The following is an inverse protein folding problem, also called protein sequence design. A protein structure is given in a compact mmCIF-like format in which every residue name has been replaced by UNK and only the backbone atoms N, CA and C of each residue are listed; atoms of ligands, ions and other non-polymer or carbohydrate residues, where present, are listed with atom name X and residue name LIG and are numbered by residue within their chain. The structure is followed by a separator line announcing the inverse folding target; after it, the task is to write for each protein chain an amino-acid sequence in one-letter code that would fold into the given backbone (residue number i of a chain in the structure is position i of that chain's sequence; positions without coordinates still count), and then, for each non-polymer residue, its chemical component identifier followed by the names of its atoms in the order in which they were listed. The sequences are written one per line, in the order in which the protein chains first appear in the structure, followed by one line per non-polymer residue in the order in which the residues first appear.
data_IF_321541507446
#
_entry.id   IF_321541507446
#
_cell.length_a   1.000
_cell.length_b   1.000
_cell.length_c   1.000
_cell.angle_alpha   90.00
_cell.angle_beta   90.00
_cell.angle_gamma   90.00
#
_symmetry.space_group_name_H-M   'P 1'
#
loop_
_entity.id
_entity.type
_entity.pdbx_description
1 polymer ?
#
# COMPACT_ATOMS: atom_id res chain seq x y z
N UNK A 1 -31.62 -11.08 7.42
CA UNK A 1 -30.64 -10.14 7.87
C UNK A 1 -29.04 -11.02 7.84
N UNK A 2 -28.69 -10.17 6.56
CA UNK A 2 -27.19 -10.90 7.03
C UNK A 2 -26.34 -10.08 7.29
N UNK A 3 -26.14 -10.73 8.44
CA UNK A 3 -24.68 -10.31 9.43
C UNK A 3 -23.39 -10.67 8.33
N UNK A 4 -23.36 -8.62 7.61
CA UNK A 4 -21.77 -9.31 7.08
C UNK A 4 -21.35 -8.66 8.18
N UNK A 5 -19.93 -9.84 8.77
CA UNK A 5 -18.92 -9.00 9.94
C UNK A 5 -18.37 -8.39 9.36
N UNK A 6 -18.40 -7.11 10.11
CA UNK A 6 -17.23 -6.01 10.08
C UNK A 6 -16.05 -6.36 9.39
N UNK A 7 -15.75 -5.74 8.12
CA UNK A 7 -14.26 -5.97 7.69
C UNK A 7 -13.26 -5.20 9.06
N UNK A 8 -11.89 -5.62 9.15
CA UNK A 8 -11.26 -5.06 9.86
C UNK A 8 -10.30 -3.87 9.26
N UNK A 9 -10.29 -3.80 8.01
CA UNK A 9 -9.68 -3.10 6.97
C UNK A 9 -11.05 -3.53 5.65
N UNK A 10 -10.32 -2.30 4.46
CA UNK A 10 -10.76 -2.14 3.39
C UNK A 10 -11.07 -3.10 2.80
N UNK A 11 -11.46 -3.83 2.06
CA UNK A 11 -11.68 -5.42 0.98
C UNK A 11 -11.01 -4.65 -0.32
N UNK A 12 -9.93 -5.51 -1.16
CA UNK A 12 -9.29 -5.49 -2.32
C UNK A 12 -9.96 -5.71 -3.10
N UNK A 13 -10.17 -3.94 -3.86
CA UNK A 13 -10.79 -3.59 -4.66
C UNK A 13 -9.95 -4.82 -6.38
N UNK A 14 -11.36 -5.14 -6.57
CA UNK A 14 -11.01 -5.86 -7.81
C UNK A 14 -10.27 -5.34 -9.06
N UNK A 15 -10.04 -3.85 -9.33
CA UNK A 15 -9.39 -3.10 -9.79
C UNK A 15 -7.61 -3.02 -8.96
N UNK A 16 -7.64 -3.55 -8.26
CA UNK A 16 -6.37 -3.27 -7.23
C UNK A 16 -5.94 -1.89 -7.01
N UNK A 17 -6.56 -0.87 -7.38
CA UNK A 17 -6.38 0.26 -6.84
C UNK A 17 -5.86 0.67 -5.59
N UNK A 18 -6.29 -0.35 -4.45
CA UNK A 18 -6.15 0.11 -3.55
C UNK A 18 -4.83 -1.26 -2.45
N UNK A 19 -4.69 -1.91 -3.69
CA UNK A 19 -3.76 -3.01 -3.45
C UNK A 19 -2.30 -2.48 -2.17
N UNK A 20 -1.45 -1.79 -2.15
CA UNK A 20 -0.37 -1.49 -1.79
C UNK A 20 -0.85 -1.19 -0.64
N UNK A 21 -1.51 -0.65 0.29
CA UNK A 21 -2.34 -0.16 1.24
C UNK A 21 -3.39 -1.64 2.09
N UNK A 22 -4.09 -2.38 1.18
CA UNK A 22 -4.56 -3.48 1.31
C UNK A 22 -3.00 -4.22 2.13
N UNK A 23 -2.08 -4.67 0.95
CA UNK A 23 -0.86 -5.19 1.38
C UNK A 23 -0.41 -5.16 3.22
N UNK A 24 -0.28 -3.91 3.35
CA UNK A 24 0.31 -3.22 4.37
C UNK A 24 -0.59 -3.74 5.62
N UNK A 25 -2.17 -3.43 5.33
CA UNK A 25 -2.81 -3.88 6.44
C UNK A 25 -3.36 -5.69 7.05
N UNK A 26 -3.19 -6.36 5.24
CA UNK A 26 -3.10 -7.38 5.53
C UNK A 26 -1.60 -8.34 6.23
N UNK A 27 -0.74 -7.76 6.36
CA UNK A 27 0.47 -8.13 6.70
C UNK A 27 0.69 -8.13 8.10
N UNK A 28 0.01 -6.94 8.73
CA UNK A 28 -0.13 -6.20 10.08
C UNK A 28 -1.08 -7.32 10.79
N UNK A 29 -2.22 -7.44 10.07
CA UNK A 29 -3.04 -7.90 10.88
C UNK A 29 -2.97 -9.93 10.99
N UNK A 30 -1.93 -10.20 9.83
CA UNK A 30 -2.04 -11.58 9.92
C UNK A 30 -0.38 -11.58 11.08
N UNK A 31 0.30 -10.64 10.91
CA UNK A 31 1.37 -10.66 12.08
C UNK A 31 0.92 -10.67 13.50
N UNK A 32 0.02 -9.84 13.98
CA UNK A 32 -0.72 -9.44 14.95
C UNK A 32 -1.76 -10.41 15.50
N UNK A 33 -1.97 -11.68 14.63
CA UNK A 33 -2.76 -12.80 15.11
C UNK A 33 -1.58 -14.24 14.81
N UNK A 34 -0.43 -13.79 14.70
CA UNK A 34 0.19 -14.91 14.68
C UNK A 34 0.76 -15.53 13.65
N UNK A 35 -0.21 -15.09 12.08
CA UNK A 35 -0.58 -15.53 11.08
C UNK A 35 0.65 -15.19 9.87
N UNK A 36 1.69 -14.64 9.89
CA UNK A 36 2.66 -14.17 9.58
C UNK A 36 2.98 -15.07 8.68
N UNK A 37 3.12 -15.91 9.25
CA UNK A 37 4.37 -17.01 8.50
C UNK A 37 3.63 -17.79 7.39
N UNK A 38 2.11 -17.84 7.36
CA UNK A 38 1.69 -18.47 6.44
C UNK A 38 1.50 -17.82 4.92
N UNK A 39 1.95 -16.90 4.69
CA UNK A 39 2.28 -16.19 3.30
C UNK A 39 3.66 -15.84 3.10
N UNK A 40 4.70 -16.59 4.01
CA UNK A 40 6.23 -16.77 3.49
C UNK A 40 6.33 -18.00 2.80
N UNK A 41 7.35 -17.41 1.85
CA UNK A 41 8.05 -19.26 1.26
C UNK A 41 8.83 -19.95 2.46
N UNK A 42 8.23 -21.15 1.97
CA UNK A 42 9.14 -22.31 2.89
C UNK A 42 8.16 -21.65 4.31
N UNK A 43 6.56 -21.31 3.99
CA UNK A 43 5.84 -21.79 5.49
C UNK A 43 5.97 -23.04 5.71
N UNK A 44 5.72 -22.96 7.70
CA UNK A 44 6.48 -23.72 8.37
C UNK A 44 4.90 -23.85 9.57
N UNK A 45 4.12 -22.93 9.02
CA UNK A 45 2.52 -22.65 9.35
C UNK A 45 2.01 -24.29 9.61
N UNK A 46 1.10 -24.39 10.92
CA UNK A 46 0.41 -25.35 10.96
C UNK A 46 -0.82 -25.51 9.32
N UNK A 47 -1.66 -26.62 9.21
CA UNK A 47 -2.79 -27.00 8.50
C UNK A 47 -3.77 -25.37 9.03
N UNK A 48 -3.68 -25.58 10.36
CA UNK A 48 -5.39 -24.86 10.85
C UNK A 48 -4.69 -23.03 10.91
N UNK A 49 -3.31 -22.74 11.08
CA UNK A 49 -3.30 -21.46 11.00
C UNK A 49 -2.98 -21.13 9.27
N UNK A 50 -2.55 -22.24 8.51
CA UNK A 50 -2.97 -21.50 7.38
C UNK A 50 -4.66 -21.76 6.86
N UNK A 51 -5.34 -22.39 7.36
CA UNK A 51 -6.99 -22.19 7.08
C UNK A 51 -7.47 -20.98 7.64
N UNK A 52 -6.94 -20.40 8.98
CA UNK A 52 -6.95 -19.49 9.75
C UNK A 52 -7.15 -18.07 8.75
N UNK A 53 -5.56 -17.97 8.26
CA UNK A 53 -5.33 -17.34 7.46
C UNK A 53 -5.84 -16.76 5.63
N UNK A 54 -6.28 -18.11 5.97
CA UNK A 54 -7.33 -17.97 4.06
C UNK A 54 -8.17 -17.79 4.35
N UNK A 55 -9.26 -17.87 5.67
CA UNK A 55 -10.46 -17.45 6.06
C UNK A 55 -10.13 -16.04 6.09
N UNK A 56 -9.70 -15.55 6.98
CA UNK A 56 -8.87 -14.10 6.70
C UNK A 56 -8.99 -13.25 5.52
N UNK A 57 -7.59 -13.84 4.93
CA UNK A 57 -7.57 -12.79 3.34
C UNK A 57 -8.89 -13.08 2.59
N UNK A 58 -9.70 -14.06 2.15
CA UNK A 58 -10.76 -14.71 1.67
C UNK A 58 -11.95 -13.28 2.17
N UNK A 59 -12.03 -13.06 3.67
CA UNK A 59 -12.85 -12.32 3.91
C UNK A 59 -12.36 -10.70 3.09
N UNK A 60 -11.38 -10.00 2.89
CA UNK A 60 -10.88 -8.92 2.60
C UNK A 60 -10.61 -9.09 1.43
N UNK A 61 -11.11 -9.75 0.48
CA UNK A 61 -11.30 -9.83 -1.07
C UNK A 61 -12.61 -9.24 -1.66
N UNK A 62 -12.49 -8.35 -3.05
CA UNK A 62 -14.11 -8.59 -3.50
C UNK A 62 -14.55 -9.75 -4.08
N UNK A 63 -15.50 -9.84 -4.13
CA UNK A 63 -16.33 -11.10 -4.47
C UNK A 63 -15.46 -11.55 -6.07
N UNK A 64 -15.21 -10.43 -6.63
CA UNK A 64 -14.30 -11.18 -7.97
C UNK A 64 -13.21 -11.99 -8.02
N UNK A 65 -12.86 -11.68 -7.02
CA UNK A 65 -11.31 -12.13 -6.62
C UNK A 65 -11.64 -12.79 -5.79
N UNK A 66 -12.66 -13.44 -5.13
CA UNK A 66 -13.13 -14.67 -4.56
C UNK A 66 -13.56 -16.23 -5.39
N UNK A 67 -14.51 -15.35 -6.40
CA UNK A 67 -14.43 -16.44 -7.78
C UNK A 67 -13.69 -16.96 -8.29
N UNK A 68 -12.92 -15.81 -8.48
CA UNK A 68 -11.42 -16.45 -9.64
C UNK A 68 -10.62 -16.98 -8.92
N UNK A 69 -9.97 -16.91 -7.87
CA UNK A 69 -9.15 -17.54 -6.72
C UNK A 69 -10.03 -18.74 -6.07
N UNK A 70 -10.98 -19.28 -6.10
CA UNK A 70 -12.09 -20.04 -5.78
C UNK A 70 -11.50 -21.68 -5.35
N UNK A 71 -10.47 -21.62 -6.39
CA UNK A 71 -9.57 -22.99 -5.86
C UNK A 71 -8.74 -22.96 -5.30
N UNK A 72 -7.75 -21.61 -4.77
CA UNK A 72 -6.51 -21.67 -4.48
C UNK A 72 -7.02 -22.25 -2.89
N UNK A 73 -5.98 -23.12 -2.18
CA UNK A 73 -6.81 -23.45 -0.65
C UNK A 73 -5.43 -22.96 0.04
N UNK A 74 -4.08 -22.82 -0.66
CA UNK A 74 -3.21 -22.48 0.65
C UNK A 74 -2.97 -20.94 0.47
N UNK A 75 -2.81 -20.06 1.81
CA UNK A 75 -2.75 -18.62 1.26
C UNK A 75 -1.34 -18.12 0.69
N UNK A 76 -0.68 -19.04 1.32
CA UNK A 76 0.43 -18.62 0.08
C UNK A 76 0.70 -18.44 -1.55
N UNK A 77 0.05 -19.47 -1.61
CA UNK A 77 -0.13 -19.24 -3.44
C UNK A 77 -1.40 -18.17 -3.66
N UNK A 78 -2.37 -18.01 -3.07
CA UNK A 78 -3.14 -16.93 -2.76
C UNK A 78 -2.35 -15.37 -2.91
N UNK A 79 -1.59 -15.37 -1.80
CA UNK A 79 -0.63 -14.25 -1.50
C UNK A 79 0.25 -13.92 -2.66
N UNK A 80 0.84 -15.00 -3.51
CA UNK A 80 1.86 -14.49 -4.74
C UNK A 80 0.80 -14.24 -6.01
N UNK A 81 -0.38 -15.41 -5.76
CA UNK A 81 -1.16 -14.72 -7.45
C UNK A 81 -2.05 -13.52 -7.15
N UNK A 82 -2.32 -12.85 -5.70
CA UNK A 82 -2.35 -11.36 -5.98
C UNK A 82 -1.59 -10.53 -6.41
N UNK A 83 -0.11 -10.88 -5.52
CA UNK A 83 1.02 -10.28 -5.99
C UNK A 83 1.55 -9.81 -7.22
N UNK A 84 1.34 -11.31 -7.84
CA UNK A 84 1.56 -11.11 -9.40
C UNK A 84 0.44 -10.52 -10.36
N UNK A 85 -0.29 -10.33 -9.84
CA UNK A 85 -1.47 -9.40 -10.89
C UNK A 85 -1.31 -8.55 -10.45
N UNK A 86 -1.07 -8.21 -9.30
CA UNK A 86 -1.19 -6.13 -9.04
C UNK A 86 0.40 -6.11 -8.88
N UNK A 87 1.50 -6.82 -8.73
CA UNK A 87 2.97 -5.62 -8.17
C UNK A 87 3.07 -4.22 -9.47
N UNK A 88 2.46 -5.11 -10.32
CA UNK A 88 2.64 -3.48 -11.21
C UNK A 88 2.07 -2.13 -11.03
N UNK A 89 1.10 -2.46 -10.17
CA UNK A 89 0.09 -0.90 -9.55
C UNK A 89 1.75 -0.10 -8.86
N UNK A 90 2.55 -0.95 -8.25
CA UNK A 90 3.63 -0.39 -7.66
C UNK A 90 4.48 0.30 -8.44
N UNK A 91 4.74 -0.38 -9.74
CA UNK A 91 6.00 0.67 -10.76
C UNK A 91 4.56 1.73 -11.04
N UNK A 92 3.40 2.03 -11.65
CA UNK A 92 2.12 2.71 -11.48
C UNK A 92 2.42 4.13 -10.64
N UNK A 93 2.26 3.45 -9.41
CA UNK A 93 2.14 4.40 -7.99
C UNK A 93 3.39 5.35 -8.23
N UNK A 94 4.83 4.25 -8.56
CA UNK A 94 6.25 4.85 -8.00
C UNK A 94 6.32 6.35 -9.06
N UNK A 95 5.74 5.58 -10.68
CA UNK A 95 6.32 6.75 -11.53
C UNK A 95 5.38 7.91 -10.99
N UNK A 96 4.12 7.75 -10.88
CA UNK A 96 2.91 9.03 -10.61
C UNK A 96 3.65 9.98 -9.70
N UNK A 97 4.08 8.50 -8.22
CA UNK A 97 4.50 9.91 -7.46
C UNK A 97 6.15 10.55 -7.66
N UNK A 98 6.74 9.97 -8.20
CA UNK A 98 8.02 10.74 -8.96
C UNK A 98 7.77 12.39 -9.73
N UNK A 99 6.41 11.93 -10.49
CA UNK A 99 6.17 13.02 -11.53
C UNK A 99 5.58 14.44 -10.40
N UNK A 100 4.79 13.37 -9.79
CA UNK A 100 4.02 14.72 -8.68
C UNK A 100 5.18 15.72 -7.44
N UNK A 101 6.24 14.78 -6.72
CA UNK A 101 7.51 14.95 -6.80
C UNK A 101 8.24 15.94 -7.07
N UNK A 102 9.04 15.84 -8.40
CA UNK A 102 9.40 16.67 -9.46
C UNK A 102 8.61 18.16 -10.01
N UNK A 103 7.29 17.90 -10.21
CA UNK A 103 6.13 19.03 -10.67
C UNK A 103 6.07 19.86 -9.34
N UNK A 104 6.36 19.55 -7.83
CA UNK A 104 5.74 20.16 -6.73
C UNK A 104 5.95 21.52 -6.70
N UNK A 105 5.06 22.54 -6.60
CA UNK A 105 5.62 23.88 -6.55
C UNK A 105 5.18 24.82 -5.30
N UNK A 106 5.93 25.24 -4.63
CA UNK A 106 5.37 26.34 -3.36
C UNK A 106 4.41 26.87 -3.92
N UNK A 107 4.67 27.80 -4.79
CA UNK A 107 3.56 29.08 -5.57
C UNK A 107 2.19 28.13 -5.87
N UNK A 108 2.10 26.79 -6.19
CA UNK A 108 0.51 26.48 -6.42
C UNK A 108 -0.55 25.92 -5.24
N UNK A 109 0.12 26.60 -4.00
CA UNK A 109 -0.58 26.19 -2.49
C UNK A 109 -0.93 27.32 -2.21
N UNK A 110 -1.98 27.85 -1.70
CA UNK A 110 -2.14 28.86 -0.60
C UNK A 110 -1.75 28.85 0.65
N UNK A 111 -1.18 27.76 1.41
CA UNK A 111 -0.71 27.75 2.71
C UNK A 111 0.71 27.06 2.74
N UNK A 112 1.47 27.02 3.68
CA UNK A 112 2.23 26.26 4.24
C UNK A 112 1.62 24.44 4.30
N UNK A 113 0.82 24.59 5.29
CA UNK A 113 0.16 23.55 5.90
C UNK A 113 -0.82 22.52 4.84
N UNK A 114 -0.95 23.81 3.52
CA UNK A 114 -1.73 22.55 2.19
C UNK A 114 -0.32 21.84 1.82
N UNK A 115 0.67 22.64 1.13
CA UNK A 115 2.00 22.19 0.47
C UNK A 115 2.32 21.38 1.60
N UNK A 116 2.73 21.15 2.89
CA UNK A 116 3.23 19.89 3.74
C UNK A 116 2.37 18.97 3.50
N UNK A 117 1.27 19.17 3.64
CA UNK A 117 0.28 17.84 3.44
C UNK A 117 0.63 16.99 2.02
N UNK A 118 0.80 17.32 0.67
CA UNK A 118 0.83 17.25 -0.26
C UNK A 118 2.33 16.48 -0.01
N UNK A 119 3.16 16.91 0.38
CA UNK A 119 4.66 17.22 0.55
C UNK A 119 4.54 15.27 1.29
N UNK A 120 4.09 15.34 2.02
CA UNK A 120 3.72 14.03 3.29
C UNK A 120 3.31 12.75 2.48
N UNK A 121 2.23 13.46 1.81
CA UNK A 121 1.56 12.04 0.56
C UNK A 121 2.43 11.41 -0.53
N UNK A 122 2.91 12.52 -1.33
CA UNK A 122 3.88 12.19 -2.39
C UNK A 122 4.66 11.01 -1.70
N UNK A 123 5.72 11.66 -0.52
CA UNK A 123 6.55 10.58 0.19
C UNK A 123 6.52 9.56 0.79
N UNK A 124 5.09 9.48 1.73
CA UNK A 124 4.64 8.55 1.78
C UNK A 124 4.34 7.38 0.66
N UNK A 125 3.96 7.57 -0.51
CA UNK A 125 3.78 6.87 -1.80
C UNK A 125 4.99 6.21 -2.07
N UNK A 126 6.17 7.47 -2.31
CA UNK A 126 7.63 6.75 -2.50
C UNK A 126 8.03 5.84 -1.60
N UNK A 127 7.99 6.06 -0.41
CA UNK A 127 8.31 4.76 1.21
C UNK A 127 7.95 3.76 0.65
N UNK A 128 5.90 3.72 0.65
CA UNK A 128 5.20 2.63 0.39
C UNK A 128 6.02 1.80 -0.85
N UNK A 129 6.43 2.47 -2.24
CA UNK A 129 6.90 2.09 -3.41
C UNK A 129 8.09 1.49 -2.93
N UNK A 130 8.74 1.47 -1.97
CA UNK A 130 10.07 1.24 -1.51
C UNK A 130 11.34 2.31 -1.71
N UNK A 131 11.05 3.34 -2.06
CA UNK A 131 12.13 4.27 -2.08
C UNK A 131 12.57 4.90 -0.96
N UNK A 132 13.56 5.14 -0.28
CA UNK A 132 14.19 5.61 0.93
C UNK A 132 14.05 7.28 0.20
N UNK A 133 13.15 7.99 1.27
CA UNK A 133 13.24 9.34 1.17
C UNK A 133 13.76 10.08 2.97
N UNK A 134 14.80 10.45 2.62
CA UNK A 134 15.09 11.57 3.54
C UNK A 134 14.55 12.81 3.95
N UNK A 135 14.79 13.07 5.51
CA UNK A 135 14.40 14.30 5.41
C UNK A 135 14.80 15.53 4.35
N UNK A 136 16.65 15.42 4.94
CA UNK A 136 17.14 15.86 3.53
C UNK A 136 16.75 16.47 2.32
N UNK A 137 15.91 14.88 1.81
CA UNK A 137 15.79 15.25 0.29
C UNK A 137 14.37 15.77 0.45
N UNK A 138 13.66 15.97 2.03
CA UNK A 138 12.02 16.58 1.67
C UNK A 138 12.80 17.95 1.62
N UNK A 139 13.92 18.56 2.79
CA UNK A 139 14.13 19.71 2.86
C UNK A 139 14.72 20.80 1.81
N UNK A 140 15.59 20.04 1.10
CA UNK A 140 16.35 20.25 -0.38
C UNK A 140 15.06 20.20 -1.59
N UNK A 141 14.62 19.51 -1.43
CA UNK A 141 12.80 19.72 -2.23
C UNK A 141 12.21 21.06 -2.42
N UNK A 142 12.10 21.79 -0.96
CA UNK A 142 11.33 22.30 -0.18
C UNK A 142 11.80 23.78 -0.61
N UNK A 143 13.44 23.46 -0.82
CA UNK A 143 14.08 24.98 -0.98
C UNK A 143 13.73 25.18 -2.52
N UNK A 144 14.22 23.84 -3.01
CA UNK A 144 14.51 24.09 -5.08
C UNK A 144 12.95 24.75 -5.23
N UNK A 145 11.60 24.42 -4.60
CA UNK A 145 10.49 25.08 -5.34
C UNK A 145 9.97 26.28 -4.64
N UNK A 146 10.54 26.88 -3.67
CA UNK A 146 10.54 28.20 -3.63
C UNK A 146 11.21 28.95 -4.66
N UNK A 147 10.46 30.46 -4.74
CA UNK A 147 10.57 31.33 -5.79
C UNK A 147 12.23 32.10 -5.43
N UNK A 148 12.88 32.30 -6.51
CA UNK A 148 14.52 32.90 -6.10
C UNK A 148 14.53 34.39 -5.57
N UNK A 149 12.99 34.66 -5.57
CA UNK A 149 13.15 36.05 -4.66
C UNK A 149 13.43 36.00 -3.26
N UNK A 150 12.57 34.36 -2.94
CA UNK A 150 12.38 34.30 -1.75
C UNK A 150 13.46 33.43 -0.72
N UNK A 151 14.75 32.91 -1.34
CA UNK A 151 15.40 32.74 -1.04
C UNK A 151 17.04 33.71 -0.59
N UNK A 152 16.52 34.14 0.90
CA UNK A 152 18.09 35.00 1.35
C UNK A 152 18.85 34.42 1.50
N UNK A 153 20.03 34.43 0.63
CA UNK A 153 21.63 33.96 0.55
C UNK A 153 22.41 34.91 1.48
#
# INVERSE_FOLDING_TARGET
MSNLSKLEFVALDISGKNYLSWVLDAEIHLTAKGLGDSIIEGNKASSQDKAKAMIFLRHHLDEGLKVEYSKVKDPLELWIGLKGRYDYLKATVLSRARYEWMDLRFQDYKTVIEYNSVVFRITSQLKLCGQTIKDEDMLENTLTTLHASNMIL
#
